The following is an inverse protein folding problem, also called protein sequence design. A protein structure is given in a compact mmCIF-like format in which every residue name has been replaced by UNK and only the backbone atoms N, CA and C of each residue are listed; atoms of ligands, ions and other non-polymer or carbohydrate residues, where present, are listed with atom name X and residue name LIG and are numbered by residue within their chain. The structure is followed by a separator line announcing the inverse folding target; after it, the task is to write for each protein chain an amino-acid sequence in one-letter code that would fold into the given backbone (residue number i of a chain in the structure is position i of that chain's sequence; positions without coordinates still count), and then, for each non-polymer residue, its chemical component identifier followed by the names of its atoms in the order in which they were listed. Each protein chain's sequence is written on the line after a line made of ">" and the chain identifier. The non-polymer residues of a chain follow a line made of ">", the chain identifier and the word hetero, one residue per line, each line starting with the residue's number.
data_IF_821624037988
#
_entry.id   IF_821624037988
#
_cell.length_a   1.000
_cell.length_b   1.000
_cell.length_c   1.000
_cell.angle_alpha   90.00
_cell.angle_beta   90.00
_cell.angle_gamma   90.00
#
_symmetry.space_group_name_H-M   'P 1'
#
loop_
_entity.id
_entity.type
_entity.pdbx_description
1 polymer ?
#
# COMPACT_ATOMS: atom_id res chain seq x y z
N UNK A 1 -4.40 -24.80 -18.57
CA UNK A 1 -3.76 -24.44 -17.54
C UNK A 1 -4.52 -24.64 -15.87
N UNK A 2 -4.34 -25.22 -15.04
CA UNK A 2 -5.15 -25.00 -13.96
C UNK A 2 -4.16 -24.28 -12.91
N UNK A 3 -4.24 -23.74 -12.35
CA UNK A 3 -3.48 -22.86 -10.92
C UNK A 3 -4.18 -22.77 -9.78
N UNK A 4 -3.42 -23.01 -8.98
CA UNK A 4 -3.87 -22.66 -7.17
C UNK A 4 -3.76 -20.98 -6.81
N UNK A 5 -4.05 -20.94 -6.45
CA UNK A 5 -4.17 -18.96 -5.90
C UNK A 5 -4.66 -19.36 -4.65
N UNK A 6 -4.00 -18.10 -3.20
CA UNK A 6 -4.86 -18.07 -2.14
C UNK A 6 -5.74 -17.03 -2.35
N UNK A 7 -7.28 -16.80 -2.35
CA UNK A 7 -7.68 -15.47 -2.20
C UNK A 7 -8.54 -15.77 -0.80
N UNK A 8 -8.00 -14.49 -0.08
CA UNK A 8 -8.67 -14.29 1.44
C UNK A 8 -8.70 -15.64 2.51
N UNK A 9 -7.58 -16.50 2.25
CA UNK A 9 -7.03 -17.54 3.35
C UNK A 9 -7.44 -18.68 2.54
N UNK A 10 -8.41 -18.67 1.52
CA UNK A 10 -9.18 -19.95 0.75
C UNK A 10 -7.98 -20.31 -0.33
N UNK A 11 -8.14 -21.52 -0.88
CA UNK A 11 -7.58 -21.72 -1.86
C UNK A 11 -8.61 -22.52 -3.11
N UNK A 12 -8.30 -21.48 -4.36
CA UNK A 12 -9.25 -21.74 -5.28
C UNK A 12 -8.28 -21.97 -6.84
N UNK A 13 -9.14 -23.47 -7.04
CA UNK A 13 -8.57 -24.00 -8.59
C UNK A 13 -9.16 -22.75 -9.48
N UNK A 14 -8.30 -22.11 -10.58
CA UNK A 14 -8.64 -21.43 -11.32
C UNK A 14 -7.79 -21.91 -12.89
N UNK A 15 -8.97 -21.69 -14.00
CA UNK A 15 -8.57 -22.56 -15.13
C UNK A 15 -7.92 -21.24 -15.94
N UNK A 16 -6.44 -21.45 -16.43
CA UNK A 16 -6.04 -20.34 -16.91
C UNK A 16 -5.59 -20.26 -18.12
N UNK A 17 -6.02 -19.86 -19.36
CA UNK A 17 -5.06 -19.46 -20.62
C UNK A 17 -3.68 -19.62 -20.38
N UNK A 18 -3.08 -20.77 -21.56
CA UNK A 18 -1.66 -21.19 -21.39
C UNK A 18 -0.77 -19.68 -21.74
N UNK A 19 -1.64 -18.95 -22.03
CA UNK A 19 -0.50 -17.31 -22.60
C UNK A 19 -0.46 -16.48 -21.65
N UNK A 20 -1.17 -16.67 -20.45
CA UNK A 20 -1.64 -16.04 -19.34
C UNK A 20 -1.08 -16.73 -18.55
N UNK A 21 0.12 -15.55 -17.90
CA UNK A 21 0.39 -15.90 -16.46
C UNK A 21 0.39 -15.00 -15.35
N UNK A 22 -1.09 -15.63 -14.66
CA UNK A 22 -1.36 -15.22 -13.38
C UNK A 22 -0.37 -15.11 -12.33
N UNK A 23 -0.17 -14.37 -11.83
CA UNK A 23 0.60 -14.28 -10.38
C UNK A 23 1.65 -14.93 -10.20
N UNK A 24 2.38 -13.95 -10.00
CA UNK A 24 3.77 -14.14 -9.21
C UNK A 24 3.39 -13.37 -8.09
N UNK A 25 3.25 -13.70 -6.83
CA UNK A 25 3.23 -13.15 -5.88
C UNK A 25 4.74 -13.43 -4.95
N UNK A 26 5.33 -11.67 -5.15
CA UNK A 26 6.05 -11.50 -4.64
C UNK A 26 6.22 -10.99 -3.28
N UNK A 27 6.59 -11.68 -1.84
CA UNK A 27 6.88 -10.78 -0.87
C UNK A 27 8.64 -10.27 -1.27
N UNK A 28 8.69 -8.98 -0.33
CA UNK A 28 9.66 -8.39 -0.10
C UNK A 28 9.96 -7.68 0.79
N UNK A 29 10.51 -8.34 1.41
CA UNK A 29 11.38 -7.73 2.94
C UNK A 29 10.32 -8.12 4.11
N UNK A 30 10.63 -7.26 4.95
CA UNK A 30 9.84 -7.86 6.61
C UNK A 30 8.34 -6.92 6.53
N UNK A 31 8.00 -6.00 5.37
CA UNK A 31 7.29 -5.01 5.74
C UNK A 31 5.80 -5.96 4.80
N UNK A 32 5.93 -6.95 4.11
CA UNK A 32 4.90 -7.32 3.56
C UNK A 32 4.82 -6.81 2.02
N UNK A 33 5.70 -6.40 1.45
CA UNK A 33 5.69 -5.97 -0.03
C UNK A 33 5.46 -6.84 -0.79
N UNK A 34 4.56 -6.26 -1.87
CA UNK A 34 3.88 -7.43 -2.44
C UNK A 34 4.00 -7.04 -4.08
N UNK A 35 3.79 -8.23 -5.03
CA UNK A 35 3.96 -7.96 -6.55
C UNK A 35 3.13 -8.67 -7.13
N UNK A 36 1.96 -8.52 -7.60
CA UNK A 36 0.63 -9.20 -8.21
C UNK A 36 1.09 -9.15 -10.04
N UNK A 37 1.26 -9.57 -10.90
CA UNK A 37 1.11 -9.93 -12.04
C UNK A 37 -0.11 -10.61 -12.51
N UNK A 38 -0.95 -9.80 -13.54
CA UNK A 38 -2.27 -10.44 -13.92
C UNK A 38 -2.09 -10.58 -15.34
N UNK A 39 -1.10 -11.08 -16.16
CA UNK A 39 -0.90 -10.47 -17.93
C UNK A 39 -1.63 -9.58 -18.52
N UNK A 40 -1.09 -9.15 -19.73
CA UNK A 40 -1.12 -7.90 -20.41
C UNK A 40 -0.39 -7.15 -19.80
N UNK A 41 0.89 -6.99 -18.88
CA UNK A 41 1.28 -5.64 -18.38
C UNK A 41 0.46 -5.14 -17.26
N UNK A 42 -1.02 -5.62 -16.84
CA UNK A 42 -1.41 -5.49 -15.32
C UNK A 42 -0.90 -5.84 -14.40
N UNK A 43 -0.75 -4.90 -13.50
CA UNK A 43 0.27 -5.80 -12.40
C UNK A 43 -0.49 -4.97 -10.88
N UNK A 44 -0.32 -5.51 -9.98
CA UNK A 44 -0.32 -5.01 -8.47
C UNK A 44 0.96 -4.84 -7.76
N UNK A 45 0.98 -3.94 -6.93
CA UNK A 45 1.78 -3.58 -6.26
C UNK A 45 1.26 -3.65 -4.41
N UNK A 46 1.81 -3.68 -3.77
CA UNK A 46 1.64 -3.00 -2.19
C UNK A 46 2.62 -3.38 -1.40
N UNK A 47 2.48 -2.67 -0.11
CA UNK A 47 3.16 -2.88 1.06
C UNK A 47 3.03 -2.02 2.18
N UNK A 48 3.57 -1.81 2.99
CA UNK A 48 3.63 -0.53 4.04
C UNK A 48 4.64 0.09 4.17
N UNK A 49 4.55 1.26 4.43
CA UNK A 49 5.05 2.66 4.42
C UNK A 49 5.30 3.23 5.54
N UNK A 50 6.51 3.40 6.37
CA UNK A 50 6.28 4.36 7.65
C UNK A 50 6.56 5.76 7.22
N UNK A 51 5.80 6.59 7.36
CA UNK A 51 5.55 8.28 7.25
C UNK A 51 6.65 8.85 8.58
N UNK A 52 7.31 9.57 8.63
CA UNK A 52 7.93 10.19 9.95
C UNK A 52 6.57 11.35 10.07
N UNK A 53 6.09 11.45 11.34
CA UNK A 53 5.22 12.80 10.94
C UNK A 53 5.82 13.75 12.34
N UNK A 54 6.05 15.06 11.84
CA UNK A 54 6.38 15.78 12.59
C UNK A 54 5.44 16.89 12.66
N UNK A 55 5.56 17.75 14.18
CA UNK A 55 4.31 19.02 14.31
C UNK A 55 4.06 19.84 12.97
N UNK A 56 3.09 19.94 12.80
CA UNK A 56 2.86 21.36 11.93
C UNK A 56 2.19 22.80 12.09
N UNK A 57 1.79 22.11 13.44
CA UNK A 57 0.74 23.36 14.47
C UNK A 57 0.48 22.62 16.01
N UNK A 58 0.08 23.32 16.74
CA UNK A 58 -0.28 22.41 18.10
C UNK A 58 -1.24 21.54 18.14
N UNK A 59 -1.23 20.33 18.52
CA UNK A 59 -1.88 19.42 18.44
C UNK A 59 -1.93 18.33 17.24
N UNK A 60 -1.60 18.85 15.98
CA UNK A 60 -1.29 17.96 14.96
C UNK A 60 0.10 17.48 14.50
N UNK A 61 0.25 16.33 13.92
CA UNK A 61 1.75 15.86 13.22
C UNK A 61 1.57 15.55 11.57
N UNK A 62 2.34 15.76 10.97
CA UNK A 62 2.00 15.48 9.51
C UNK A 62 3.78 14.89 9.21
N UNK A 63 3.31 14.05 8.16
CA UNK A 63 4.57 13.59 7.24
C UNK A 63 4.47 13.17 5.52
N UNK A 64 5.43 12.78 5.35
CA UNK A 64 4.78 12.57 3.43
C UNK A 64 6.23 11.40 3.48
N UNK A 65 5.46 10.54 2.83
CA UNK A 65 6.87 9.55 2.14
C UNK A 65 6.24 9.27 0.69
N UNK A 66 7.56 9.03 0.04
CA UNK A 66 7.19 8.83 -1.84
C UNK A 66 7.43 6.98 -1.97
N UNK A 67 6.60 7.19 -2.83
CA UNK A 67 7.11 4.95 -3.26
C UNK A 67 6.55 5.16 -4.74
N UNK A 68 7.56 4.82 -5.22
CA UNK A 68 7.89 4.93 -6.73
C UNK A 68 6.99 3.55 -7.72
N UNK A 69 6.33 3.83 -8.36
CA UNK A 69 5.59 3.19 -8.74
C UNK A 69 6.17 2.09 -10.34
N UNK A 70 5.97 0.85 -10.45
CA UNK A 70 6.85 0.24 -11.86
C UNK A 70 5.57 0.47 -12.99
N UNK A 71 4.64 1.79 -12.83
CA UNK A 71 4.09 1.68 -13.66
C UNK A 71 4.61 2.63 -15.13
N UNK A 72 4.05 2.05 -15.98
CA UNK A 72 3.66 3.00 -17.37
C UNK A 72 2.44 4.38 -17.12
N UNK A 73 1.40 3.39 -16.41
CA UNK A 73 0.08 4.42 -16.28
C UNK A 73 -0.65 3.77 -14.91
N UNK A 74 -0.64 4.36 -13.64
CA UNK A 74 -1.26 4.04 -12.66
C UNK A 74 -2.76 4.10 -12.98
N UNK A 75 -3.45 3.06 -12.35
CA UNK A 75 -5.05 2.83 -12.83
C UNK A 75 -6.13 3.11 -11.67
N UNK A 76 -4.86 2.64 -10.54
CA UNK A 76 -6.06 2.58 -9.32
C UNK A 76 -4.82 3.06 -7.63
N UNK A 77 -5.00 3.36 -6.67
CA UNK A 77 -4.31 3.13 -5.68
C UNK A 77 -5.32 3.28 -4.27
N UNK A 78 -4.95 2.90 -3.16
CA UNK A 78 -5.53 3.24 -1.92
C UNK A 78 -4.56 3.20 -0.65
N UNK A 79 -4.48 3.55 0.47
CA UNK A 79 -3.71 3.75 1.23
C UNK A 79 -4.76 4.07 2.40
N UNK A 80 -4.17 3.20 3.63
CA UNK A 80 -5.11 2.93 4.72
C UNK A 80 -3.86 3.47 6.04
N UNK A 81 -4.18 4.03 6.81
CA UNK A 81 -3.31 4.21 8.03
C UNK A 81 -3.17 2.95 9.12
N UNK A 82 -2.29 2.21 9.70
CA UNK A 82 -2.46 1.16 10.38
C UNK A 82 -2.20 1.60 11.71
N UNK A 83 -2.99 1.88 12.59
CA UNK A 83 -3.38 2.08 14.53
C UNK A 83 -2.80 1.18 14.83
N UNK A 84 -1.41 1.56 14.86
CA UNK A 84 -0.05 0.41 15.74
C UNK A 84 -0.84 0.20 17.75
N UNK A 85 -1.04 1.32 17.86
CA UNK A 85 -1.26 1.83 19.20
C UNK A 85 -2.60 0.74 19.83
N UNK A 86 -1.90 0.40 21.63
CA UNK A 86 -3.02 -0.42 22.07
C UNK A 86 -4.27 0.03 22.07
N UNK A 87 -4.51 1.02 22.30
CA UNK A 87 -5.64 2.04 22.78
C UNK A 87 -6.11 2.50 21.68
N UNK A 88 -7.64 2.54 21.63
CA UNK A 88 -8.96 2.93 20.63
C UNK A 88 -8.09 4.25 20.18
N UNK A 89 -8.09 4.49 18.99
CA UNK A 89 -7.44 5.96 18.41
C UNK A 89 -8.48 6.93 18.06
N UNK A 90 -9.54 7.33 18.97
CA UNK A 90 -10.99 7.87 19.22
C UNK A 90 -10.20 9.43 18.96
N UNK A 91 -8.83 9.71 19.80
CA UNK A 91 -8.80 11.63 20.07
C UNK A 91 -7.03 11.52 19.38
N UNK A 92 -6.59 9.97 19.32
CA UNK A 92 -5.41 10.35 18.55
C UNK A 92 -4.94 9.84 17.40
N UNK A 93 -6.14 9.94 16.77
CA UNK A 93 -6.05 8.49 15.39
C UNK A 93 -5.30 9.12 14.44
N UNK A 94 -4.75 7.90 13.57
CA UNK A 94 -3.68 8.03 12.55
C UNK A 94 -4.65 8.02 11.25
N UNK A 95 -4.20 8.71 10.58
CA UNK A 95 -4.95 8.81 9.09
C UNK A 95 -3.67 8.86 7.96
N UNK A 96 -4.56 8.52 7.13
CA UNK A 96 -3.52 8.28 5.70
C UNK A 96 -4.67 9.09 4.65
N UNK A 97 -3.63 9.92 3.54
CA UNK A 97 -4.15 9.97 2.42
C UNK A 97 -2.56 10.11 1.15
N UNK A 98 -3.36 10.13 -0.02
CA UNK A 98 -2.00 10.15 -1.15
C UNK A 98 -2.72 10.65 -2.03
N UNK A 99 -1.73 10.78 -3.24
CA UNK A 99 -2.15 11.78 -4.58
C UNK A 99 -1.11 11.04 -5.55
N UNK A 100 -1.30 10.65 -6.80
CA UNK A 100 -0.16 10.57 -7.69
C UNK A 100 0.68 11.97 -8.19
N UNK A 101 1.87 11.80 -8.93
CA UNK A 101 2.84 12.58 -8.88
C UNK A 101 3.63 12.21 -10.20
N UNK A 102 3.18 11.80 -11.45
CA UNK A 102 3.23 10.90 -12.25
C UNK A 102 3.54 9.59 -11.73
N UNK A 103 4.84 9.01 -11.79
CA UNK A 103 4.86 7.60 -11.23
C UNK A 103 5.06 7.45 -9.55
N UNK A 104 4.79 8.15 -8.99
CA UNK A 104 5.25 8.53 -7.25
C UNK A 104 3.93 8.89 -6.53
N UNK A 105 3.43 7.38 -6.31
CA UNK A 105 2.86 7.68 -4.68
C UNK A 105 3.51 8.50 -4.13
N UNK A 106 2.91 9.76 -3.60
CA UNK A 106 2.72 10.71 -2.85
C UNK A 106 2.28 10.14 -1.10
N UNK A 107 2.65 9.47 -0.03
CA UNK A 107 1.60 8.97 1.24
C UNK A 107 1.93 10.23 1.90
N UNK A 108 1.07 10.60 2.77
CA UNK A 108 0.66 11.25 3.49
C UNK A 108 0.10 10.72 4.93
N UNK A 109 1.07 10.81 5.70
CA UNK A 109 0.53 10.43 7.28
C UNK A 109 0.15 11.48 8.23
N UNK A 110 -1.03 11.70 9.35
CA UNK A 110 -1.09 13.09 9.75
C UNK A 110 -1.91 12.38 11.15
N UNK A 111 -1.69 13.12 12.45
CA UNK A 111 -1.93 12.77 13.81
C UNK A 111 -2.42 13.37 14.76
N UNK A 112 -3.09 13.46 15.42
CA UNK A 112 -3.63 14.38 16.76
C UNK A 112 -2.54 13.88 17.39
N UNK A 113 -1.61 14.69 17.40
CA UNK A 113 -0.44 14.73 18.51
C UNK A 113 0.12 15.54 18.77
N UNK A 114 0.84 16.19 19.79
CA UNK A 114 1.88 17.10 20.02
C UNK A 114 3.39 16.29 19.85
N UNK A 115 3.50 15.14 19.60
CA UNK A 115 4.69 14.54 19.95
C UNK A 115 5.12 14.06 18.44
N UNK A 116 6.25 14.23 17.38
CA UNK A 116 6.46 13.59 16.29
C UNK A 116 6.37 11.69 16.52
N UNK A 117 6.20 11.15 15.63
CA UNK A 117 6.06 9.18 15.35
C UNK A 117 5.66 9.20 14.10
N UNK A 118 6.15 7.73 14.21
CA UNK A 118 6.09 7.20 13.00
C UNK A 118 4.56 6.74 12.53
N UNK A 119 4.01 6.66 11.30
CA UNK A 119 2.66 6.35 11.11
C UNK A 119 3.09 5.52 9.86
N UNK A 120 2.57 3.96 10.45
CA UNK A 120 2.66 3.23 9.62
C UNK A 120 1.70 3.34 8.64
N UNK A 121 1.47 3.35 7.09
CA UNK A 121 0.69 3.58 6.38
C UNK A 121 0.84 1.95 5.20
N UNK A 122 -0.39 1.54 5.63
CA UNK A 122 -0.22 0.67 3.92
C UNK A 122 -1.06 0.84 2.84
N UNK A 123 -0.21 0.55 2.04
CA UNK A 123 -0.89 1.15 0.41
C UNK A 123 -0.84 -0.19 -0.62
N UNK A 124 -1.72 0.00 -1.77
CA UNK A 124 -1.72 -0.44 -3.11
C UNK A 124 -1.44 0.25 -4.10
N UNK A 125 -1.21 -0.16 -5.06
CA UNK A 125 -1.56 0.15 -6.20
C UNK A 125 -1.53 -0.48 -7.82
N UNK A 126 -2.85 -0.39 -8.43
CA UNK A 126 -2.92 -1.17 -9.86
C UNK A 126 -2.03 -0.19 -11.21
N UNK A 127 -1.63 -0.88 -12.02
CA UNK A 127 -1.29 -0.32 -13.08
C UNK A 127 -0.87 -1.42 -14.25
N UNK A 128 -0.86 -0.32 -15.50
CA UNK A 128 -0.01 -0.87 -16.39
C UNK A 128 1.99 -0.74 -16.33
N UNK A 129 2.45 -1.85 -16.78
CA UNK A 129 3.77 -1.98 -16.80
C UNK A 129 4.18 -1.15 -18.14
#
# INVERSE_FOLDING_TARGET
>A
MQQVVVINGYETVIEIPDEQVLSTVKAQGDRSNYEIEYGKGLKEVGGVVEVQAASVRDGVIEGVQRVELPFARTLDFQVTAINVSASPAVLTGEFAFARLDGNVLVVYGTANSNEAKAIQVKWTAKGIV
#
